data_IF_815345160089
#
_entry.id   IF_815345160089
#
_cell.length_a   1.000
_cell.length_b   1.000
_cell.length_c   1.000
_cell.angle_alpha   90.00
_cell.angle_beta   90.00
_cell.angle_gamma   90.00
#
_symmetry.space_group_name_H-M   'P 1'
#
loop_
_entity.id
_entity.type
_entity.pdbx_description
1 polymer ?
#
# COMPACT_ATOMS: atom_id res chain seq x y z
N UNK A 1 10.05 -20.97 -16.17
CA UNK A 1 9.90 -19.61 -16.38
C UNK A 1 9.04 -19.03 -15.23
N UNK A 2 9.98 -18.20 -14.28
CA UNK A 2 9.98 -18.00 -13.01
C UNK A 2 8.62 -17.08 -13.07
N UNK A 3 6.93 -16.77 -12.65
CA UNK A 3 6.54 -15.73 -11.97
C UNK A 3 7.02 -14.99 -11.09
N UNK A 4 7.88 -14.21 -11.31
CA UNK A 4 8.17 -12.88 -10.27
C UNK A 4 7.12 -12.12 -10.28
N UNK A 5 6.10 -11.99 -9.00
CA UNK A 5 5.06 -11.57 -8.59
C UNK A 5 5.29 -11.50 -7.14
N UNK A 6 5.37 -10.07 -6.85
CA UNK A 6 6.11 -9.21 -5.84
C UNK A 6 6.59 -7.82 -5.90
N UNK A 7 5.64 -7.34 -6.61
CA UNK A 7 5.31 -5.24 -6.57
C UNK A 7 5.04 -4.68 -4.56
N UNK A 8 5.91 -5.21 -4.08
CA UNK A 8 6.03 -4.44 -2.90
C UNK A 8 6.07 -2.55 -3.21
N UNK A 9 5.32 -1.93 -3.67
CA UNK A 9 4.67 -0.47 -3.78
C UNK A 9 5.00 -0.13 -2.73
N UNK A 10 6.24 0.99 -2.03
CA UNK A 10 6.14 1.57 -0.09
C UNK A 10 6.49 2.60 -0.82
N UNK A 11 5.03 3.59 -0.25
CA UNK A 11 5.22 5.29 -0.30
C UNK A 11 5.87 5.83 1.01
N UNK A 12 6.78 6.35 1.08
CA UNK A 12 7.31 7.07 2.26
C UNK A 12 6.82 8.56 2.35
N UNK A 13 6.11 8.60 3.43
CA UNK A 13 5.11 9.62 3.77
C UNK A 13 5.97 10.58 3.90
N UNK A 14 6.95 11.34 3.93
CA UNK A 14 7.09 12.38 4.42
C UNK A 14 6.56 13.58 5.11
N UNK A 15 6.08 14.68 5.33
CA UNK A 15 5.85 15.49 5.65
C UNK A 15 5.85 16.57 4.19
N UNK A 16 5.93 15.70 3.00
CA UNK A 16 5.51 16.75 2.11
C UNK A 16 3.76 16.90 1.31
N UNK A 17 3.95 18.47 2.00
CA UNK A 17 2.39 18.89 1.36
C UNK A 17 1.93 18.50 0.29
N UNK A 18 1.25 17.68 0.09
CA UNK A 18 0.36 17.35 -1.30
C UNK A 18 -0.35 18.43 -1.15
N UNK A 19 -0.36 19.29 -1.27
CA UNK A 19 -1.61 20.68 -1.57
C UNK A 19 -2.59 20.25 -2.66
N UNK A 20 -3.18 19.24 -2.09
CA UNK A 20 -4.57 19.14 -3.05
C UNK A 20 -5.59 20.19 -2.67
N UNK A 21 -5.23 21.61 -3.47
CA UNK A 21 -6.57 22.56 -3.71
C UNK A 21 -7.35 22.35 -4.55
N UNK A 22 -8.71 21.54 -3.66
CA UNK A 22 -10.02 21.51 -4.57
C UNK A 22 -10.33 22.59 -5.31
N UNK A 23 -10.19 21.95 -6.69
CA UNK A 23 -11.36 22.07 -7.66
C UNK A 23 -12.53 23.57 -7.60
N UNK A 24 -12.05 24.36 -6.77
CA UNK A 24 -13.09 25.63 -7.39
C UNK A 24 -12.30 26.52 -7.69
N UNK A 25 -11.41 26.94 -8.25
CA UNK A 25 -10.30 27.62 -8.40
C UNK A 25 -9.62 27.83 -9.91
N UNK A 26 -9.60 26.63 -10.75
CA UNK A 26 -9.21 26.46 -12.04
C UNK A 26 -7.69 26.91 -12.10
N UNK A 27 -6.92 25.98 -11.38
CA UNK A 27 -5.23 26.21 -11.26
C UNK A 27 -4.80 25.11 -12.18
N UNK A 28 -3.98 24.48 -12.06
CA UNK A 28 -3.03 23.50 -13.00
C UNK A 28 -2.66 22.63 -11.69
N UNK A 29 -2.73 21.23 -11.88
CA UNK A 29 -2.43 19.87 -10.80
C UNK A 29 -0.84 20.08 -11.36
N UNK A 30 0.15 20.45 -10.19
CA UNK A 30 1.06 20.24 -10.36
C UNK A 30 1.22 19.32 -9.96
N UNK A 31 2.03 18.23 -10.84
CA UNK A 31 2.29 16.80 -10.16
C UNK A 31 3.68 16.58 -9.83
N UNK A 32 4.49 16.45 -8.53
CA UNK A 32 5.63 16.41 -8.34
C UNK A 32 6.02 15.11 -8.67
N UNK A 33 6.66 14.96 -10.02
CA UNK A 33 7.23 13.53 -10.28
C UNK A 33 8.67 13.36 -9.56
N UNK A 34 9.22 14.40 -8.78
CA UNK A 34 10.35 13.74 -8.16
C UNK A 34 10.34 13.03 -7.15
N UNK A 35 9.63 12.24 -6.88
CA UNK A 35 9.49 11.62 -5.63
C UNK A 35 10.17 9.84 -5.63
N UNK A 36 11.34 9.87 -4.86
CA UNK A 36 11.96 8.84 -5.76
C UNK A 36 11.50 6.99 -5.05
N UNK A 37 11.24 6.24 -5.85
CA UNK A 37 10.77 4.99 -5.51
C UNK A 37 12.16 4.23 -5.55
N UNK A 38 12.16 3.71 -4.21
CA UNK A 38 12.46 2.32 -3.79
C UNK A 38 11.89 1.01 -4.06
N UNK A 39 13.03 -0.22 -4.95
CA UNK A 39 12.36 -1.22 -4.56
C UNK A 39 12.28 -2.09 -3.43
N UNK A 40 11.55 -2.65 -2.64
CA UNK A 40 11.03 -3.44 -1.90
C UNK A 40 11.61 -4.88 -2.09
N UNK A 41 10.87 -5.55 -0.66
CA UNK A 41 11.26 -7.09 -0.70
C UNK A 41 10.19 -8.09 -1.95
N UNK A 42 11.06 -8.30 -2.86
CA UNK A 42 9.99 -9.81 -3.62
C UNK A 42 9.31 -10.40 -3.24
N UNK A 43 8.99 -10.64 -2.21
CA UNK A 43 8.62 -11.82 -1.22
C UNK A 43 8.36 -11.75 0.42
N UNK A 44 7.80 -12.46 1.20
CA UNK A 44 7.59 -12.71 2.58
C UNK A 44 8.61 -13.04 3.28
N UNK A 45 9.31 -12.69 4.37
CA UNK A 45 10.17 -13.18 5.29
C UNK A 45 10.23 -14.87 5.36
N UNK A 46 9.39 -15.32 5.43
CA UNK A 46 9.08 -16.50 5.32
C UNK A 46 8.46 -17.29 3.91
N UNK A 47 8.63 -18.22 2.91
CA UNK A 47 7.73 -18.58 2.42
C UNK A 47 6.56 -19.19 2.84
N UNK A 48 4.96 -18.66 2.52
CA UNK A 48 4.14 -19.00 2.96
C UNK A 48 3.91 -20.35 1.30
N UNK A 49 3.14 -21.44 1.44
CA UNK A 49 2.68 -22.52 1.14
C UNK A 49 1.81 -22.10 -0.23
N UNK A 50 0.75 -21.39 0.52
CA UNK A 50 -0.43 -20.66 -0.29
C UNK A 50 0.25 -19.05 -0.79
N UNK A 51 -0.50 -19.32 -2.18
CA UNK A 51 -0.04 -18.06 -3.33
C UNK A 51 -1.39 -17.19 -2.64
N UNK A 52 -1.21 -16.10 -2.08
CA UNK A 52 -2.61 -14.99 -2.10
C UNK A 52 -3.14 -14.83 -3.18
N UNK A 53 -4.66 -15.16 -3.43
CA UNK A 53 -5.47 -14.77 -4.79
C UNK A 53 -5.34 -13.53 -5.23
N UNK A 54 -5.13 -12.94 -6.91
CA UNK A 54 -4.99 -12.19 -7.17
C UNK A 54 -6.41 -11.61 -7.71
N UNK A 55 -6.46 -10.12 -6.90
CA UNK A 55 -7.90 -9.42 -6.96
C UNK A 55 -7.45 -8.44 -7.52
N UNK A 56 -6.73 -8.01 -8.15
CA UNK A 56 -6.43 -6.56 -8.37
C UNK A 56 -5.79 -6.62 -9.92
N UNK A 57 -5.91 -7.70 -10.53
CA UNK A 57 -5.61 -7.95 -11.96
C UNK A 57 -4.41 -8.61 -11.65
N UNK A 58 -3.86 -8.66 -13.10
CA UNK A 58 -2.43 -9.44 -13.30
C UNK A 58 -0.99 -7.98 -13.18
N UNK A 59 -1.77 -6.91 -13.09
CA UNK A 59 -0.90 -5.60 -13.32
C UNK A 59 -1.27 -4.86 -11.84
N UNK A 60 -1.83 -5.40 -11.22
CA UNK A 60 -2.42 -5.00 -9.78
C UNK A 60 -3.37 -3.43 -10.34
N UNK A 61 -3.56 -3.28 -11.86
CA UNK A 61 -3.90 -1.89 -11.81
C UNK A 61 -5.66 -2.48 -12.89
N UNK A 62 -5.99 -3.88 -12.22
CA UNK A 62 -7.07 -3.98 -13.32
C UNK A 62 -7.44 -4.61 -14.26
N UNK A 63 -6.06 -5.18 -15.03
CA UNK A 63 -5.48 -4.96 -16.37
C UNK A 63 -5.58 -3.79 -17.66
N UNK A 64 -5.42 -2.97 -16.62
CA UNK A 64 -5.72 -1.13 -17.05
C UNK A 64 -4.41 -0.69 -17.31
N UNK A 65 -3.32 -1.31 -16.69
CA UNK A 65 -1.80 -0.69 -16.79
C UNK A 65 -1.44 0.84 -17.87
N UNK A 66 -1.98 -0.61 -19.17
CA UNK A 66 -1.70 -0.10 -20.37
C UNK A 66 -2.02 1.58 -21.10
N UNK A 67 -3.57 1.72 -20.04
CA UNK A 67 -4.28 3.01 -20.07
C UNK A 67 -3.37 4.23 -19.84
N UNK A 68 -2.10 3.74 -19.04
CA UNK A 68 -1.66 5.11 -18.38
C UNK A 68 -0.32 4.96 -18.95
N UNK A 69 0.52 6.69 -18.32
CA UNK A 69 1.62 7.01 -19.23
C UNK A 69 2.53 6.20 -18.16
N UNK A 70 3.82 5.89 -18.60
CA UNK A 70 4.56 5.42 -17.63
C UNK A 70 5.21 6.81 -17.16
N UNK A 71 5.17 7.19 -16.27
CA UNK A 71 6.17 8.30 -15.89
C UNK A 71 7.60 8.34 -15.89
N UNK A 72 8.66 9.23 -15.75
CA UNK A 72 9.44 9.39 -15.95
C UNK A 72 10.27 9.42 -14.47
N UNK A 73 9.41 8.45 -13.14
CA UNK A 73 10.01 7.69 -12.13
C UNK A 73 11.03 7.27 -12.19
N UNK A 74 12.07 7.81 -11.35
CA UNK A 74 13.39 7.34 -11.47
C UNK A 74 13.30 6.14 -10.22
N UNK A 75 13.50 4.78 -10.49
CA UNK A 75 13.75 3.88 -9.43
C UNK A 75 15.35 4.17 -8.77
N UNK A 76 15.30 3.97 -7.54
CA UNK A 76 16.62 4.89 -6.56
C UNK A 76 17.12 2.78 -6.65
N UNK A 77 18.37 2.86 -6.51
CA UNK A 77 19.54 1.85 -6.14
C UNK A 77 19.53 1.53 -4.43
N UNK A 78 19.10 1.80 -4.03
CA UNK A 78 18.77 1.74 -3.00
C UNK A 78 17.52 0.57 -2.52
N UNK A 79 17.74 -0.34 -1.67
CA UNK A 79 16.82 -1.08 -1.04
C UNK A 79 15.81 -0.90 -0.24
N UNK A 80 14.42 -0.42 -0.64
CA UNK A 80 13.81 0.17 0.01
C UNK A 80 13.69 -0.30 2.11
N UNK A 81 13.96 -1.10 2.30
CA UNK A 81 14.47 -1.41 4.17
C UNK A 81 15.19 -0.65 4.35
N UNK A 82 16.64 -0.06 3.62
CA UNK A 82 17.83 0.22 3.30
C UNK A 82 17.38 1.74 3.76
N UNK A 83 16.63 1.85 2.24
CA UNK A 83 15.98 3.56 2.79
C UNK A 83 15.42 4.06 3.38
N UNK A 84 14.43 2.88 4.41
CA UNK A 84 13.95 3.42 5.15
C UNK A 84 14.32 3.58 6.41
N UNK A 85 16.04 3.10 6.47
CA UNK A 85 16.33 3.08 7.52
C UNK A 85 17.32 4.47 7.90
N UNK A 86 18.02 4.58 6.53
CA UNK A 86 18.83 6.07 6.08
C UNK A 86 17.83 7.09 5.93
N UNK A 87 16.67 7.39 5.60
CA UNK A 87 15.51 8.32 5.66
C UNK A 87 15.25 8.54 7.03
N UNK A 88 15.36 7.41 8.08
CA UNK A 88 14.74 7.44 9.70
C UNK A 88 15.94 8.40 10.05
N UNK A 89 17.35 8.47 10.15
CA UNK A 89 18.17 8.90 10.56
C UNK A 89 18.69 10.35 10.05
N UNK A 90 17.66 10.93 8.43
CA UNK A 90 18.59 11.54 7.82
C UNK A 90 17.07 13.41 7.92
N UNK A 91 16.14 12.42 8.02
CA UNK A 91 14.54 12.97 8.14
C UNK A 91 13.50 13.40 8.56
N UNK A 92 13.92 12.33 9.75
CA UNK A 92 13.13 11.70 11.03
C UNK A 92 12.98 12.94 12.00
N UNK A 93 11.74 12.86 12.62
CA UNK A 93 10.83 11.80 12.71
C UNK A 93 9.50 12.16 11.76
N UNK A 94 9.37 10.99 10.98
CA UNK A 94 8.25 11.12 10.14
C UNK A 94 7.18 10.12 10.65
N UNK A 95 5.45 9.94 10.09
CA UNK A 95 4.87 8.93 9.94
C UNK A 95 4.70 8.10 9.06
N UNK A 96 4.87 7.03 9.34
CA UNK A 96 5.49 5.80 7.69
C UNK A 96 3.93 5.52 8.19
N UNK A 97 3.65 5.18 6.59
CA UNK A 97 2.40 4.92 5.98
C UNK A 97 2.58 3.56 5.41
N UNK A 98 2.06 2.63 5.79
CA UNK A 98 2.21 1.09 5.53
C UNK A 98 1.01 0.62 4.71
N UNK A 99 0.83 0.24 3.27
CA UNK A 99 -0.44 -0.19 2.96
C UNK A 99 -0.46 -1.08 2.40
N UNK A 100 0.72 -1.69 2.12
CA UNK A 100 0.62 -3.80 2.21
C UNK A 100 1.50 -3.92 2.93
N UNK A 101 2.12 -5.69 2.29
CA UNK A 101 2.88 -6.34 3.49
C UNK A 101 3.56 -5.51 4.33
N UNK A 102 3.88 -5.70 5.26
CA UNK A 102 4.56 -5.30 6.56
C UNK A 102 6.15 -5.47 6.55
N UNK A 103 6.65 -6.65 5.37
CA UNK A 103 8.13 -7.26 5.37
C UNK A 103 8.74 -5.94 5.21
N UNK A 104 8.82 -4.97 4.48
CA UNK A 104 10.12 -4.22 4.17
C UNK A 104 10.35 -3.28 5.72
N UNK A 105 9.11 -2.87 6.24
CA UNK A 105 9.23 -2.25 7.92
C UNK A 105 10.09 -2.89 8.85
N UNK A 106 9.54 -4.57 9.17
CA UNK A 106 10.10 -5.60 9.70
C UNK A 106 12.07 -6.10 9.01
N UNK A 107 12.02 -6.01 7.63
CA UNK A 107 13.18 -5.99 7.46
C UNK A 107 13.89 -4.46 7.89
N UNK A 108 13.62 -3.83 7.39
CA UNK A 108 14.30 -2.24 8.20
C UNK A 108 14.40 -2.40 9.74
N UNK A 109 13.86 -2.56 10.67
CA UNK A 109 13.66 -3.02 11.66
C UNK A 109 14.45 -3.90 12.06
N UNK A 110 14.87 -5.20 11.29
CA UNK A 110 15.89 -6.22 11.88
C UNK A 110 17.59 -5.64 11.15
N UNK A 111 17.47 -4.53 9.90
CA UNK A 111 18.84 -3.59 10.10
C UNK A 111 19.28 -2.60 11.04
N UNK A 112 18.33 -2.25 11.71
CA UNK A 112 18.65 -0.61 12.23
C UNK A 112 17.89 -1.50 13.35
N UNK A 113 17.45 -1.92 14.64
CA UNK A 113 16.82 -2.16 15.41
C UNK A 113 16.26 -0.77 16.24
N UNK A 114 17.10 0.12 16.00
CA UNK A 114 16.76 1.75 16.62
C UNK A 114 15.83 2.37 15.34
N UNK A 115 15.54 1.96 14.55
CA UNK A 115 14.88 2.57 13.27
C UNK A 115 13.28 3.15 13.65
N UNK A 116 12.33 2.24 14.38
CA UNK A 116 11.09 2.34 14.52
C UNK A 116 11.11 3.61 15.67
N UNK A 117 12.15 3.69 16.62
CA UNK A 117 12.41 4.99 17.75
C UNK A 117 12.57 6.54 17.31
N UNK A 118 12.84 6.30 15.65
CA UNK A 118 13.14 7.45 15.09
C UNK A 118 11.49 8.08 14.22
N UNK A 119 10.85 7.05 14.24
CA UNK A 119 9.89 7.37 13.38
C UNK A 119 8.67 8.09 14.70
N UNK A 120 7.69 9.45 13.99
CA UNK A 120 6.79 9.68 14.97
C UNK A 120 5.62 8.97 15.07
N UNK A 121 5.48 7.68 13.88
CA UNK A 121 4.20 6.77 14.22
C UNK A 121 4.28 6.10 13.04
N UNK A 122 3.99 4.95 12.98
CA UNK A 122 3.39 3.76 11.94
C UNK A 122 1.94 3.57 12.04
N UNK A 123 1.23 4.22 10.73
CA UNK A 123 -0.08 4.10 10.35
C UNK A 123 -0.01 2.67 9.33
N UNK A 124 -0.43 1.32 9.88
CA UNK A 124 -0.65 0.80 8.47
C UNK A 124 -2.03 0.19 8.06
N UNK A 125 -1.89 -0.46 6.98
CA UNK A 125 -3.71 -0.75 6.58
C UNK A 125 -2.99 -2.98 6.66
N UNK A 126 -4.15 -3.17 7.73
CA UNK A 126 -3.73 -4.75 7.76
C UNK A 126 -4.67 -5.24 8.82
N UNK A 127 -4.75 -6.45 9.08
CA UNK A 127 -5.17 -7.08 10.34
C UNK A 127 -6.98 -6.98 10.57
N UNK A 128 -6.90 -7.16 11.78
CA UNK A 128 -8.65 -7.23 12.01
C UNK A 128 -9.23 -7.23 13.50
N UNK A 129 -9.49 -7.11 14.23
CA UNK A 129 -9.85 -7.19 15.16
C UNK A 129 -11.47 -7.99 15.44
N UNK A 130 -12.26 -8.30 15.15
CA UNK A 130 -13.67 -9.29 15.08
C UNK A 130 -13.24 -10.62 14.43
N UNK A 131 -11.63 -10.83 14.24
CA UNK A 131 -11.20 -12.16 13.45
C UNK A 131 -12.53 -11.99 11.83
N UNK A 132 -12.05 -11.02 11.28
CA UNK A 132 -13.19 -10.95 9.97
C UNK A 132 -12.48 -10.97 9.23
N UNK A 133 -11.93 -12.01 8.13
CA UNK A 133 -10.79 -11.80 7.41
C UNK A 133 -11.17 -11.60 5.92
N UNK A 134 -10.46 -11.30 5.21
CA UNK A 134 -10.92 -10.90 3.16
C UNK A 134 -9.82 -12.20 2.52
N UNK A 135 -8.99 -12.81 3.18
CA UNK A 135 -7.91 -14.01 2.07
C UNK A 135 -8.64 -15.11 2.90
N UNK A 136 -8.46 -15.44 4.48
CA UNK A 136 -8.98 -16.46 4.55
C UNK A 136 -10.00 -16.18 5.53
N UNK A 137 -10.70 -17.30 6.29
CA UNK A 137 -12.22 -16.98 6.95
C UNK A 137 -11.79 -15.85 8.63
N UNK A 138 -10.23 -15.76 8.66
CA UNK A 138 -9.95 -15.13 9.57
C UNK A 138 -8.70 -13.96 9.83
N UNK A 139 -7.96 -14.15 8.17
CA UNK A 139 -6.90 -13.40 8.11
C UNK A 139 -6.93 -12.40 7.32
N UNK A 140 -6.56 -11.61 7.43
CA UNK A 140 -6.68 -10.09 6.27
C UNK A 140 -5.03 -10.18 5.45
N UNK A 141 -5.79 -9.62 4.26
CA UNK A 141 -4.58 -10.08 2.87
C UNK A 141 -2.93 -9.79 3.64
N UNK A 142 -2.53 -8.19 3.92
CA UNK A 142 -1.85 -7.96 4.45
C UNK A 142 -0.87 -8.29 5.53
N UNK A 143 -1.89 -8.94 6.91
CA UNK A 143 -1.20 -9.84 7.28
C UNK A 143 -1.09 -11.39 7.04
N UNK A 144 -2.05 -11.92 6.24
CA UNK A 144 -1.78 -13.05 5.45
C UNK A 144 -0.62 -13.36 4.78
N UNK A 145 -0.29 -12.68 3.71
CA UNK A 145 0.78 -12.56 2.97
C UNK A 145 2.23 -12.72 3.78
N UNK A 146 2.89 -11.69 5.30
CA UNK A 146 3.58 -12.17 5.77
C UNK A 146 3.21 -11.75 7.14
N UNK A 147 3.14 -12.89 8.11
CA UNK A 147 2.33 -13.02 9.39
C UNK A 147 3.56 -12.29 10.18
N UNK A 148 5.10 -13.17 9.77
CA UNK A 148 5.97 -13.03 11.11
C UNK A 148 6.59 -11.46 10.43
N UNK A 149 6.31 -10.70 9.38
CA UNK A 149 7.09 -9.59 9.25
C UNK A 149 5.69 -8.85 9.93
N UNK A 150 4.14 -8.79 10.15
CA UNK A 150 3.25 -8.02 10.94
C UNK A 150 3.62 -8.78 12.63
N UNK A 151 3.93 -9.94 13.51
CA UNK A 151 4.63 -10.14 14.31
C UNK A 151 5.72 -8.96 14.63
N UNK A 152 6.60 -8.82 14.00
CA UNK A 152 8.06 -8.26 14.33
C UNK A 152 7.62 -6.98 14.50
N UNK A 153 6.80 -5.95 13.38
CA UNK A 153 6.18 -5.14 13.66
C UNK A 153 5.54 -4.97 14.79
N UNK A 154 4.29 -5.12 15.56
CA UNK A 154 3.71 -5.07 16.49
C UNK A 154 4.22 -5.40 17.65
N UNK A 155 5.48 -6.19 17.88
CA UNK A 155 6.01 -6.96 19.43
C UNK A 155 7.44 -5.88 19.57
N UNK A 156 8.28 -5.36 18.14
CA UNK A 156 9.35 -4.55 18.64
C UNK A 156 9.02 -2.93 18.15
N UNK A 157 8.34 -2.46 17.49
CA UNK A 157 8.08 -1.16 17.52
C UNK A 157 8.36 -0.81 18.68
N UNK A 158 8.90 0.39 18.50
CA UNK A 158 9.25 1.69 19.89
C UNK A 158 8.58 2.85 19.29
N UNK A 159 7.88 3.26 18.36
CA UNK A 159 6.95 4.42 18.34
C UNK A 159 5.62 3.72 18.63
N UNK A 160 4.62 5.16 18.40
CA UNK A 160 3.35 4.86 18.21
C UNK A 160 2.83 3.85 16.91
N UNK A 161 2.24 2.84 17.37
CA UNK A 161 1.44 2.22 16.17
C UNK A 161 0.02 2.12 15.86
N UNK A 162 -0.31 2.77 14.77
CA UNK A 162 -2.02 2.81 14.25
C UNK A 162 -2.71 1.65 13.60
N UNK A 163 -3.06 0.77 13.72
CA UNK A 163 -3.84 -0.34 12.72
C UNK A 163 -5.09 0.47 12.55
N UNK A 164 -5.12 0.52 11.05
CA UNK A 164 -6.41 0.39 10.20
C UNK A 164 -6.62 -1.28 10.21
N UNK A 165 -7.77 -1.63 10.40
CA UNK A 165 -7.87 -3.16 10.43
C UNK A 165 -9.09 -3.21 8.95
N UNK A 166 -9.08 -4.33 8.78
CA UNK A 166 -9.89 -4.64 7.64
C UNK A 166 -11.85 -4.18 7.66
N UNK A 167 -12.38 -4.15 9.01
CA UNK A 167 -13.29 -4.43 9.28
C UNK A 167 -13.57 -2.54 9.09
N UNK A 168 -12.81 -1.60 9.18
CA UNK A 168 -12.87 -0.40 9.16
C UNK A 168 -13.41 0.17 8.36
N UNK A 169 -12.50 -0.73 7.06
CA UNK A 169 -12.77 -0.48 5.29
C UNK A 169 -14.25 -0.72 5.25
N UNK A 170 -14.28 -1.64 5.63
CA UNK A 170 -16.11 -2.60 5.49
C UNK A 170 -16.70 -1.01 5.70
N UNK A 171 -17.06 -0.84 6.63
CA UNK A 171 -17.86 0.02 7.65
C UNK A 171 -18.12 1.48 7.06
N UNK A 172 -16.66 1.97 6.45
CA UNK A 172 -16.77 3.24 5.11
C UNK A 172 -16.36 3.23 4.01
N UNK A 173 -17.26 1.99 3.51
CA UNK A 173 -17.03 1.44 2.02
C UNK A 173 -17.87 2.62 1.31
N UNK A 174 -17.39 2.92 0.04
CA UNK A 174 -18.08 4.10 -0.81
C UNK A 174 -19.30 3.13 -1.47
N UNK A 175 -20.24 3.28 -1.61
CA UNK A 175 -21.17 2.70 -2.55
C UNK A 175 -20.68 2.84 -4.21
N UNK A 176 -20.87 1.91 -4.80
CA UNK A 176 -20.25 2.11 -6.32
C UNK A 176 -21.75 3.02 -7.25
N UNK A 177 -22.70 3.66 -6.80
CA UNK A 177 -24.00 4.07 -7.10
C UNK A 177 -22.92 5.73 -7.25
N UNK A 178 -22.78 5.96 -5.89
CA UNK A 178 -21.93 7.40 -5.32
C UNK A 178 -20.85 7.90 -5.99
N UNK A 179 -20.09 6.28 -6.61
CA UNK A 179 -18.75 6.71 -7.24
C UNK A 179 -18.93 7.46 -8.46
N UNK A 180 -19.97 7.35 -9.46
CA UNK A 180 -19.98 8.39 -10.63
C UNK A 180 -20.55 9.53 -10.14
N UNK A 181 -20.88 9.94 -8.78
CA UNK A 181 -21.34 11.59 -8.81
C UNK A 181 -20.21 12.37 -8.76
N UNK A 182 -18.59 11.63 -8.63
CA UNK A 182 -17.76 12.51 -8.43
C UNK A 182 -16.85 12.59 -9.53
N UNK A 183 -17.25 12.19 -10.18
CA UNK A 183 -16.45 12.24 -11.85
C UNK A 183 -16.11 13.20 -12.78
N UNK A 184 -14.97 14.33 -12.43
CA UNK A 184 -14.35 14.30 -13.89
C UNK A 184 -14.15 13.20 -14.33
N UNK A 185 -13.72 13.36 -15.63
CA UNK A 185 -14.24 11.89 -16.74
C UNK A 185 -13.20 11.01 -16.67
N UNK A 186 -11.59 11.02 -15.92
CA UNK A 186 -10.38 10.53 -16.04
C UNK A 186 -10.44 9.24 -15.10
N UNK A 187 -10.72 9.00 -14.06
CA UNK A 187 -11.09 8.23 -13.53
C UNK A 187 -12.21 7.10 -13.57
N UNK A 188 -13.43 7.52 -14.14
CA UNK A 188 -14.08 6.35 -14.20
C UNK A 188 -14.15 5.15 -15.39
N UNK A 189 -12.68 5.30 -16.05
CA UNK A 189 -12.24 4.46 -17.01
C UNK A 189 -11.88 3.05 -16.10
N UNK A 190 -11.42 3.32 -15.27
CA UNK A 190 -10.29 2.44 -14.39
C UNK A 190 -11.36 1.50 -13.64
N UNK A 191 -13.02 1.83 -13.66
CA UNK A 191 -13.71 0.86 -12.83
C UNK A 191 -14.93 0.07 -13.84
N UNK A 192 -14.77 0.54 -14.52
CA UNK A 192 -15.94 0.10 -16.08
C UNK A 192 -15.41 -1.46 -16.90
N UNK A 193 -13.60 -1.43 -17.18
CA UNK A 193 -13.41 -1.96 -18.04
C UNK A 193 -12.76 -3.64 -17.02
N UNK A 194 -11.84 -2.99 -15.84
CA UNK A 194 -11.08 -4.57 -15.00
C UNK A 194 -12.58 -5.03 -14.01
N UNK A 195 -13.62 -4.79 -14.02
CA UNK A 195 -14.77 -5.60 -13.49
C UNK A 195 -15.74 -6.22 -14.36
N UNK A 196 -16.04 -6.10 -15.57
CA UNK A 196 -17.13 -6.89 -16.39
C UNK A 196 -16.84 -8.36 -15.99
N UNK A 197 -15.43 -8.94 -15.73
CA UNK A 197 -14.98 -10.23 -15.82
C UNK A 197 -15.51 -11.02 -14.31
N UNK A 198 -15.45 -10.15 -12.94
CA UNK A 198 -15.27 -11.20 -12.02
C UNK A 198 -16.60 -10.94 -11.37
N UNK A 199 -17.73 -10.09 -11.27
CA UNK A 199 -18.75 -10.86 -11.20
C UNK A 199 -19.78 -10.72 -12.10
N UNK A 200 -20.24 -11.57 -12.79
CA UNK A 200 -21.36 -11.75 -13.55
C UNK A 200 -22.88 -11.42 -12.58
N UNK A 201 -23.54 -12.09 -11.23
CA UNK A 201 -24.08 -11.44 -10.88
C UNK A 201 -24.83 -10.30 -9.91
N UNK A 202 -23.56 -9.47 -9.98
CA UNK A 202 -23.42 -8.38 -8.94
C UNK A 202 -24.65 -6.97 -10.33
N UNK A 203 -25.44 -7.39 -10.74
CA UNK A 203 -25.91 -6.81 -11.84
C UNK A 203 -27.52 -7.14 -11.70
N UNK A 204 -27.91 -7.52 -10.73
CA UNK A 204 -29.46 -8.06 -10.55
C UNK A 204 -29.83 -6.69 -9.34
#
# INVERSE_FOLDING_TARGET
MSKEIGAAWMYVWNKLKVRVDNALHGKEIEYRLDIPVYCGSSGPLLKHPDTPEIVHGSDGFGDCAHLFSTGQGRLEELPAPAALVELSRTHGPFTLAALGPLTNVALAQRLDPGFTARLERIVFLGGNYKGVGNTTESAEFNFYCDPEAAHIVLSEAQCPVQMVPWETTMEYGIEWASSFACHSLSQAYITRTAYRGLFPWALG
#
